data_IF_408638941540
#
_entry.id   IF_408638941540
#
_cell.length_a   1.000
_cell.length_b   1.000
_cell.length_c   1.000
_cell.angle_alpha   90.00
_cell.angle_beta   90.00
_cell.angle_gamma   90.00
#
_symmetry.space_group_name_H-M   'P 1'
#
loop_
_entity.id
_entity.type
_entity.pdbx_description
1 polymer ?
#
# COMPACT_ATOMS: atom_id res chain seq x y z
N UNK A 1 -1.21 -12.11 -10.00
CA UNK A 1 -1.30 -12.63 -9.22
C UNK A 1 -1.97 -13.26 -8.34
N UNK A 2 -2.08 -13.63 -7.16
CA UNK A 2 -3.63 -14.51 -6.49
C UNK A 2 -4.63 -13.50 -6.40
N UNK A 3 -4.29 -12.14 -6.20
CA UNK A 3 -5.78 -11.40 -5.95
C UNK A 3 -5.61 -10.00 -6.80
N UNK A 4 -4.60 -9.69 -7.71
CA UNK A 4 -4.40 -8.37 -8.62
C UNK A 4 -3.89 -9.11 -10.14
N UNK A 5 -4.81 -9.23 -11.29
CA UNK A 5 -4.14 -9.22 -12.14
C UNK A 5 -2.87 -8.81 -12.82
N UNK A 6 -2.18 -9.82 -13.75
CA UNK A 6 -0.74 -9.43 -13.46
C UNK A 6 -0.41 -8.18 -14.45
N UNK A 7 -1.17 -7.43 -15.22
CA UNK A 7 -1.32 -5.69 -15.89
C UNK A 7 -1.15 -4.78 -14.54
N UNK A 8 -2.41 -5.47 -13.77
CA UNK A 8 -2.79 -4.45 -12.50
C UNK A 8 -1.39 -4.98 -11.58
N UNK A 9 -0.72 -5.65 -11.57
CA UNK A 9 0.41 -5.73 -10.79
C UNK A 9 1.57 -5.01 -11.19
N UNK A 10 1.85 -4.89 -12.37
CA UNK A 10 3.10 -4.70 -12.65
C UNK A 10 2.80 -2.80 -12.81
N UNK A 11 1.44 -2.12 -12.64
CA UNK A 11 1.21 -1.29 -12.79
C UNK A 11 1.28 -0.72 -11.39
N UNK A 12 0.68 -1.34 -10.36
CA UNK A 12 1.51 -1.56 -8.61
C UNK A 12 2.78 -1.50 -8.78
N UNK A 13 3.82 -1.80 -9.36
CA UNK A 13 4.92 -2.02 -9.20
C UNK A 13 5.61 -0.72 -9.64
N UNK A 14 5.22 -0.36 -10.72
CA UNK A 14 5.44 0.97 -10.95
C UNK A 14 5.27 1.96 -10.61
N UNK A 15 4.70 2.16 -9.74
CA UNK A 15 3.69 3.31 -8.65
C UNK A 15 4.52 3.18 -7.34
N UNK A 16 5.19 2.29 -6.75
CA UNK A 16 6.08 2.22 -5.76
C UNK A 16 7.03 2.34 -5.86
N UNK A 17 7.77 2.12 -6.85
CA UNK A 17 9.41 2.60 -7.57
C UNK A 17 9.03 4.58 -7.88
N UNK A 18 8.11 4.88 -8.34
CA UNK A 18 7.83 6.72 -7.90
C UNK A 18 7.51 6.99 -6.90
N UNK A 19 7.13 6.20 -5.86
CA UNK A 19 6.81 6.52 -4.71
C UNK A 19 8.10 6.59 -3.91
N UNK A 20 9.18 5.44 -4.18
CA UNK A 20 10.01 5.14 -3.66
C UNK A 20 11.38 6.45 -3.82
N UNK A 21 11.54 6.63 -5.32
CA UNK A 21 11.85 8.18 -5.88
C UNK A 21 11.50 9.45 -5.63
N UNK A 22 10.05 9.44 -4.93
CA UNK A 22 9.91 10.71 -4.55
C UNK A 22 9.54 11.51 -6.03
N UNK A 23 8.81 10.78 -6.95
CA UNK A 23 8.47 10.98 -8.35
C UNK A 23 7.12 11.42 -8.22
N UNK A 24 6.71 12.77 -9.11
CA UNK A 24 5.41 12.57 -8.92
C UNK A 24 4.43 12.12 -9.25
N UNK A 25 3.23 11.38 -9.14
CA UNK A 25 2.20 11.06 -9.98
C UNK A 25 1.55 11.84 -11.07
N UNK A 26 2.07 12.14 -12.05
CA UNK A 26 1.41 12.37 -13.35
C UNK A 26 0.48 11.30 -13.56
N UNK A 27 -0.54 11.24 -14.54
CA UNK A 27 -1.40 10.46 -15.30
C UNK A 27 -1.35 9.25 -14.95
N UNK A 28 -1.43 9.07 -13.39
CA UNK A 28 -2.14 7.72 -12.73
C UNK A 28 -3.49 6.88 -12.81
N UNK A 29 -3.22 5.94 -13.58
CA UNK A 29 -4.85 5.39 -13.91
C UNK A 29 -4.75 4.80 -12.56
N UNK A 30 -5.75 4.84 -11.51
CA UNK A 30 -5.85 3.49 -9.82
C UNK A 30 -5.55 2.25 -10.69
N UNK A 31 -5.67 1.58 -9.83
CA UNK A 31 -5.68 -0.28 -10.15
C UNK A 31 -6.28 -0.77 -9.84
N UNK A 32 -6.88 -1.07 -10.70
CA UNK A 32 -7.84 -2.14 -10.61
C UNK A 32 -7.79 -3.45 -9.39
N UNK A 33 -8.41 -3.63 -8.61
CA UNK A 33 -8.77 -4.18 -7.73
C UNK A 33 -9.65 -5.01 -7.82
N UNK A 34 -9.82 -6.65 -8.58
CA UNK A 34 -11.13 -7.41 -8.96
C UNK A 34 -11.68 -7.47 -7.51
N UNK A 35 -13.13 -7.40 -7.30
CA UNK A 35 -13.79 -6.87 -6.39
C UNK A 35 -13.79 -8.40 -5.14
N UNK A 36 -13.86 -8.32 -4.17
CA UNK A 36 -14.08 -9.38 -3.31
C UNK A 36 -13.10 -9.47 -2.51
N UNK A 37 -11.89 -9.58 -2.76
CA UNK A 37 -10.70 -10.26 -2.60
C UNK A 37 -9.80 -9.33 -1.80
N UNK A 38 -9.43 -8.11 -2.02
CA UNK A 38 -8.77 -7.36 -0.89
C UNK A 38 -10.16 -6.60 0.08
N UNK A 39 -9.62 -6.43 0.90
CA UNK A 39 -10.83 -5.29 1.52
C UNK A 39 -10.41 -3.85 1.66
N UNK A 40 -10.70 -2.74 2.31
CA UNK A 40 -9.61 -1.64 2.78
C UNK A 40 -8.95 -1.99 4.11
N UNK A 41 -9.16 -2.95 4.68
CA UNK A 41 -8.10 -3.54 5.71
C UNK A 41 -7.33 -3.50 5.21
N UNK A 42 -7.20 -4.49 4.64
CA UNK A 42 -6.06 -5.12 3.46
C UNK A 42 -4.88 -3.99 3.38
N UNK A 43 -5.92 -3.04 2.43
CA UNK A 43 -5.28 -1.86 1.70
C UNK A 43 -4.81 -0.50 2.91
N UNK A 44 -5.17 -1.03 4.39
CA UNK A 44 -4.32 -0.01 5.62
C UNK A 44 -3.04 -0.89 5.78
N UNK A 45 -3.29 -2.30 6.04
CA UNK A 45 -2.27 -2.86 6.40
C UNK A 45 -0.60 -2.78 5.47
N UNK A 46 -1.45 -2.90 3.98
CA UNK A 46 -0.29 -2.19 2.51
C UNK A 46 0.24 -1.09 2.82
N UNK A 47 -0.68 -0.24 2.83
CA UNK A 47 0.16 1.56 3.56
C UNK A 47 1.24 1.34 4.49
N UNK A 48 0.57 0.99 5.77
CA UNK A 48 1.81 0.94 6.78
C UNK A 48 2.67 0.07 6.51
N UNK A 49 3.09 -0.60 5.45
CA UNK A 49 4.04 -1.86 5.55
C UNK A 49 4.90 -0.83 4.52
N UNK A 50 4.11 -0.38 3.49
CA UNK A 50 4.70 0.85 2.70
C UNK A 50 5.67 1.78 3.32
N UNK A 51 4.69 2.66 4.35
CA UNK A 51 5.90 3.65 5.15
C UNK A 51 6.43 3.15 6.04
N UNK A 52 6.64 2.32 6.65
CA UNK A 52 7.26 1.19 7.61
C UNK A 52 8.54 0.82 6.87
N UNK A 53 8.45 0.63 5.33
CA UNK A 53 9.84 0.14 4.90
C UNK A 53 10.73 1.39 4.42
N UNK A 54 9.48 2.60 4.05
CA UNK A 54 10.76 3.57 3.11
C UNK A 54 10.47 4.57 4.50
N UNK A 55 10.27 4.60 5.08
CA UNK A 55 10.61 5.63 6.38
C UNK A 55 12.06 5.26 6.76
N UNK A 56 12.77 6.14 6.85
CA UNK A 56 14.54 6.16 6.51
C UNK A 56 15.06 6.63 5.47
N UNK A 57 14.66 5.99 4.68
CA UNK A 57 14.79 5.56 3.31
C UNK A 57 14.16 6.87 1.87
N UNK A 58 13.45 7.59 2.50
CA UNK A 58 12.82 9.08 1.67
C UNK A 58 13.34 9.99 2.63
N UNK A 59 13.49 11.28 1.92
CA UNK A 59 13.76 12.65 2.52
C UNK A 59 11.74 12.84 3.43
N UNK A 60 11.22 12.32 2.41
CA UNK A 60 9.21 12.75 3.06
C UNK A 60 9.30 11.82 4.22
N UNK A 61 9.37 11.29 5.30
CA UNK A 61 8.80 10.04 5.84
C UNK A 61 7.56 10.43 6.53
N UNK A 62 6.58 11.42 6.52
CA UNK A 62 5.41 11.61 6.84
C UNK A 62 4.24 10.60 6.37
N UNK A 63 3.24 10.16 6.88
CA UNK A 63 2.27 8.93 6.76
C UNK A 63 1.38 9.48 6.30
N UNK A 64 1.02 10.47 5.93
CA UNK A 64 0.40 11.42 5.21
C UNK A 64 0.58 11.08 3.44
N UNK A 65 1.99 10.93 3.37
CA UNK A 65 2.61 10.76 1.83
C UNK A 65 2.06 9.42 1.18
N UNK A 66 1.68 8.47 2.39
CA UNK A 66 1.28 7.22 2.02
C UNK A 66 0.15 7.35 1.83
N UNK A 67 -0.85 8.02 3.03
CA UNK A 67 -2.29 8.00 3.12
C UNK A 67 -2.64 8.82 1.31
N UNK A 68 -2.17 9.59 1.01
CA UNK A 68 -2.34 10.60 -0.55
C UNK A 68 -2.06 9.10 -1.55
N UNK A 69 -1.03 8.39 -1.44
CA UNK A 69 -0.79 7.57 -2.48
C UNK A 69 -1.75 6.60 -2.58
N UNK A 70 -2.22 6.00 -1.40
CA UNK A 70 -3.22 5.27 -1.48
C UNK A 70 -4.69 5.30 -1.93
N UNK A 71 -4.94 6.85 -1.64
CA UNK A 71 -6.09 7.27 -2.10
C UNK A 71 -5.72 7.02 -3.63
N UNK A 72 -4.83 7.88 -4.34
CA UNK A 72 -4.62 7.88 -5.76
C UNK A 72 -4.67 6.56 -6.28
N UNK A 73 -3.90 5.64 -5.62
CA UNK A 73 -3.66 4.18 -6.52
C UNK A 73 -4.70 3.12 -6.29
N UNK A 74 -5.63 3.67 -5.10
CA UNK A 74 -6.69 2.72 -5.36
C UNK A 74 -8.04 3.53 -4.90
N UNK A 75 -8.69 3.15 -6.14
CA UNK A 75 -10.22 3.77 -6.23
C UNK A 75 -10.96 3.64 -4.87
N UNK A 76 -10.91 2.26 -3.74
CA UNK A 76 -11.76 2.10 -3.01
C UNK A 76 -11.35 2.41 -1.90
N UNK A 77 -10.53 3.57 -1.62
CA UNK A 77 -9.96 4.36 -1.18
C UNK A 77 -10.26 6.19 -1.02
N UNK A 78 -10.94 6.27 -2.32
CA UNK A 78 -11.37 7.72 -2.98
C UNK A 78 -11.79 8.58 -2.17
N UNK A 79 -12.96 7.98 -1.61
CA UNK A 79 -14.37 8.29 -0.54
C UNK A 79 -14.15 8.40 0.43
N UNK A 80 -12.95 7.59 1.26
CA UNK A 80 -12.80 7.14 2.50
C UNK A 80 -11.73 8.17 3.43
N UNK A 81 -12.57 9.33 4.42
CA UNK A 81 -11.86 10.35 4.71
C UNK A 81 -10.22 9.98 5.16
N UNK A 82 -9.34 11.10 4.56
CA UNK A 82 -8.09 10.85 4.97
C UNK A 82 -7.31 10.60 6.11
N UNK A 83 -8.42 11.24 7.22
CA UNK A 83 -8.17 11.12 8.66
C UNK A 83 -8.48 9.31 9.26
N UNK A 84 -9.27 9.06 8.34
CA UNK A 84 -9.77 7.56 8.73
C UNK A 84 -8.51 6.38 8.22
N UNK A 85 -8.06 7.13 6.81
CA UNK A 85 -7.08 6.35 6.80
C UNK A 85 -5.58 6.50 7.31
N UNK A 86 -5.44 7.45 7.96
CA UNK A 86 -4.40 7.81 8.57
C UNK A 86 -4.21 7.07 9.97
N UNK A 87 -5.46 7.26 10.33
CA UNK A 87 -5.79 6.25 12.13
C UNK A 87 -5.98 4.92 11.96
N UNK A 88 -6.16 3.88 10.72
CA UNK A 88 -6.52 3.06 10.78
C UNK A 88 -5.08 2.13 10.36
N UNK A 89 -4.01 2.61 9.59
CA UNK A 89 -2.51 2.16 8.77
C UNK A 89 -1.91 1.43 10.43
N UNK A 90 -1.92 1.85 11.61
CA UNK A 90 -1.37 1.61 12.80
C UNK A 90 -2.16 0.30 13.29
N UNK A 91 -3.54 -0.07 12.99
CA UNK A 91 -4.38 -0.89 13.54
C UNK A 91 -3.99 -2.45 12.71
N UNK A 92 -3.62 -2.94 13.66
CA UNK A 92 -3.82 -4.93 12.97
C UNK A 92 -5.57 -5.51 13.12
N UNK A 93 -5.58 -5.61 12.24
CA UNK A 93 -6.87 -6.82 11.71
C UNK A 93 -6.51 -8.02 11.28
N UNK A 94 -6.80 -9.25 12.30
CA UNK A 94 -6.35 -10.51 11.96
C UNK A 94 -7.45 -10.88 10.95
N UNK A 95 -8.03 -10.34 10.52
CA UNK A 95 -9.57 -10.44 9.39
C UNK A 95 -8.42 -10.40 7.74
N UNK A 96 -7.08 -9.54 8.24
CA UNK A 96 -6.93 -9.07 7.03
C UNK A 96 -6.10 -10.17 6.62
N UNK A 97 -6.02 -10.30 5.14
CA UNK A 97 -4.88 -11.23 4.47
C UNK A 97 -3.40 -10.54 4.24
N UNK A 98 -3.71 -9.04 4.21
CA UNK A 98 -2.29 -8.57 4.42
C UNK A 98 -1.81 -7.76 5.88
N UNK A 99 -0.32 -8.50 5.85
CA UNK A 99 -0.32 -8.67 7.68
C UNK A 99 0.39 -7.48 7.71
N UNK A 100 0.72 -6.61 8.94
CA UNK A 100 1.22 -6.02 9.60
C UNK A 100 2.76 -6.50 9.47
N UNK A 101 3.71 -5.96 9.02
CA UNK A 101 5.27 -6.38 8.78
C UNK A 101 6.25 -5.52 9.05
N UNK A 102 7.06 -5.64 10.29
CA UNK A 102 8.18 -4.80 11.10
C UNK A 102 8.98 -4.92 10.49
N UNK A 103 9.49 -6.28 9.42
CA UNK A 103 10.55 -6.48 8.64
C UNK A 103 10.18 -7.00 7.00
N UNK A 104 10.02 -6.58 5.94
CA UNK A 104 9.82 -7.10 5.04
C UNK A 104 10.81 -8.26 4.46
N UNK A 105 11.94 -8.04 4.55
CA UNK A 105 13.01 -8.55 4.20
C UNK A 105 12.92 -9.54 5.34
N UNK A 106 12.77 -9.47 6.16
CA UNK A 106 13.18 -10.86 7.14
C UNK A 106 11.67 -11.66 6.97
N UNK A 107 10.31 -11.15 6.72
CA UNK A 107 8.75 -11.99 6.63
C UNK A 107 9.12 -12.74 4.97
N UNK A 108 9.81 -11.97 3.99
CA UNK A 108 9.75 -12.74 2.67
C UNK A 108 11.00 -13.84 2.73
N UNK A 109 11.96 -13.82 3.61
CA UNK A 109 12.99 -14.91 3.82
C UNK A 109 11.81 -16.27 4.82
N UNK A 110 11.38 -15.55 5.24
CA UNK A 110 10.29 -16.99 6.23
C UNK A 110 9.54 -17.65 5.10
N UNK A 111 8.92 -16.56 3.72
CA UNK A 111 7.80 -17.50 2.79
C UNK A 111 8.91 -17.89 1.89
N UNK A 112 9.99 -18.09 1.75
CA UNK A 112 10.54 -18.66 0.77
C UNK A 112 11.14 -20.43 1.27
N UNK A 113 11.40 -20.60 2.72
CA UNK A 113 11.40 -21.98 3.09
C UNK A 113 10.29 -22.52 3.25
#
# INVERSE_FOLDING_TARGET
>A
GKYIPAGELQKLNSYIELFAREQTFENIEPVQIPSRQISNNDLYHYGWNLWNHFKGRRQDQRQECVVSWLKTVFTNLGEVEFSTIKGKLTIFDVKSKITIQKNIPDYLRFLKE
#
